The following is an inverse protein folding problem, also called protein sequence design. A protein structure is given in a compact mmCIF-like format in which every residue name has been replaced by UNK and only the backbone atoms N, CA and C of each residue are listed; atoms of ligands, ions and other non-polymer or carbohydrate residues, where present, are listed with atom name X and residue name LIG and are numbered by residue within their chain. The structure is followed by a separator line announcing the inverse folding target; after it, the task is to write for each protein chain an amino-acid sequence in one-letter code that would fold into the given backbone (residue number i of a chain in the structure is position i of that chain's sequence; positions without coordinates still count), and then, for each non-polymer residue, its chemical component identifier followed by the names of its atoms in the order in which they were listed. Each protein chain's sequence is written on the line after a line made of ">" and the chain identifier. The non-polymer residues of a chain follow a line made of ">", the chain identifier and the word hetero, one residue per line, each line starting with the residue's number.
data_IF_051333048223
#
_entry.id   IF_051333048223
#
_cell.length_a   1.000
_cell.length_b   1.000
_cell.length_c   1.000
_cell.angle_alpha   90.00
_cell.angle_beta   90.00
_cell.angle_gamma   90.00
#
_symmetry.space_group_name_H-M   'P 1'
#
loop_
_entity.id
_entity.type
_entity.pdbx_description
1 polymer ?
#
# COMPACT_ATOMS: atom_id res chain seq x y z
N UNK A 1 -35.14 13.37 65.31
CA UNK A 1 -33.93 14.27 64.87
C UNK A 1 -33.08 13.44 64.83
N UNK A 2 -33.03 13.02 63.13
CA UNK A 2 -31.29 13.42 62.38
C UNK A 2 -30.22 13.52 63.04
N UNK A 3 -29.58 12.58 63.04
CA UNK A 3 -28.92 12.12 61.49
C UNK A 3 -27.68 10.93 61.58
N UNK A 4 -27.35 10.58 60.96
CA UNK A 4 -26.89 10.15 59.49
C UNK A 4 -25.21 10.95 59.47
N UNK A 5 -24.53 9.77 58.93
CA UNK A 5 -23.37 9.65 58.06
C UNK A 5 -22.81 8.59 57.56
N UNK A 6 -23.31 8.58 56.08
CA UNK A 6 -23.03 7.48 55.67
C UNK A 6 -21.37 7.44 54.78
N UNK A 7 -20.98 5.73 54.87
CA UNK A 7 -19.08 5.44 54.25
C UNK A 7 -19.70 5.61 53.18
N UNK A 8 -18.52 6.65 52.78
CA UNK A 8 -18.03 6.30 51.30
C UNK A 8 -17.31 5.53 50.71
N UNK A 9 -17.20 4.12 50.58
CA UNK A 9 -17.19 3.53 49.70
C UNK A 9 -16.50 4.18 48.26
N UNK A 10 -14.87 4.19 48.29
CA UNK A 10 -14.40 4.43 46.92
C UNK A 10 -14.77 3.09 45.70
N UNK A 11 -15.92 3.60 44.94
CA UNK A 11 -16.14 2.27 43.61
C UNK A 11 -14.76 2.54 42.73
N UNK A 12 -13.92 1.76 42.73
CA UNK A 12 -12.81 1.29 41.80
C UNK A 12 -14.08 1.00 40.47
N UNK A 13 -14.07 2.08 39.59
CA UNK A 13 -14.23 1.97 38.03
C UNK A 13 -13.90 1.41 36.99
N UNK A 14 -14.02 0.26 36.37
CA UNK A 14 -13.02 -0.49 35.84
C UNK A 14 -12.47 0.55 34.49
N UNK A 15 -11.11 0.43 34.02
CA UNK A 15 -10.63 0.95 33.10
C UNK A 15 -11.61 1.41 32.14
N UNK A 16 -12.22 0.51 31.60
CA UNK A 16 -13.45 0.26 30.62
C UNK A 16 -14.44 1.31 30.65
N UNK A 17 -15.08 1.62 32.01
CA UNK A 17 -16.04 2.71 32.00
C UNK A 17 -15.32 4.24 32.36
N UNK A 18 -13.97 4.83 32.63
CA UNK A 18 -13.23 5.89 32.15
C UNK A 18 -12.64 5.82 30.62
N UNK A 19 -13.29 4.80 29.83
CA UNK A 19 -12.57 5.06 28.30
C UNK A 19 -14.38 5.60 27.58
N UNK A 20 -15.38 4.34 28.15
CA UNK A 20 -16.79 4.64 27.75
C UNK A 20 -16.96 6.04 28.22
N UNK A 21 -16.55 6.14 29.44
CA UNK A 21 -16.83 8.20 29.59
C UNK A 21 -16.31 8.96 28.82
N UNK A 22 -14.91 8.90 28.38
CA UNK A 22 -13.90 9.91 27.63
C UNK A 22 -14.60 9.93 26.18
N UNK A 23 -15.14 8.57 25.63
CA UNK A 23 -15.55 8.74 24.10
C UNK A 23 -17.16 9.66 24.35
N UNK A 24 -17.54 8.99 25.20
CA UNK A 24 -19.26 9.62 25.16
C UNK A 24 -19.21 11.43 25.56
N UNK A 25 -18.00 11.87 26.19
CA UNK A 25 -18.05 13.13 26.87
C UNK A 25 -17.27 13.99 25.60
N UNK A 26 -16.64 13.22 24.32
CA UNK A 26 -15.92 14.25 23.41
C UNK A 26 -16.72 14.18 22.07
N UNK A 27 -17.93 13.59 22.04
CA UNK A 27 -18.55 13.29 20.63
C UNK A 27 -17.50 13.28 19.71
N UNK A 28 -16.96 12.77 19.44
CA UNK A 28 -15.92 12.44 18.47
C UNK A 28 -17.23 12.62 17.18
N UNK A 29 -17.21 13.30 16.09
CA UNK A 29 -18.03 13.58 14.73
C UNK A 29 -17.39 12.36 13.87
N UNK A 30 -18.61 11.25 14.08
CA UNK A 30 -18.02 10.53 13.27
C UNK A 30 -17.63 10.95 11.96
N UNK A 31 -16.33 9.49 11.76
CA UNK A 31 -15.37 10.00 10.81
C UNK A 31 -15.92 10.03 9.63
N UNK A 32 -16.48 11.04 8.99
CA UNK A 32 -16.98 11.33 7.64
C UNK A 32 -15.92 10.18 6.67
N UNK A 33 -16.97 9.55 5.96
CA UNK A 33 -16.50 9.06 4.45
C UNK A 33 -14.86 9.65 3.93
N UNK A 34 -14.83 10.81 4.17
CA UNK A 34 -14.08 11.47 3.17
C UNK A 34 -12.37 11.68 3.90
N UNK A 35 -12.35 11.42 4.85
CA UNK A 35 -10.97 11.10 5.67
C UNK A 35 -10.00 10.31 4.92
N UNK A 36 -10.47 9.06 4.44
CA UNK A 36 -9.75 7.96 4.19
C UNK A 36 -8.40 8.05 2.89
N UNK A 37 -8.47 8.54 2.24
CA UNK A 37 -7.95 8.74 1.33
C UNK A 37 -6.43 9.51 1.11
N UNK A 38 -5.65 10.42 1.84
CA UNK A 38 -4.89 11.30 1.50
C UNK A 38 -3.30 11.14 2.49
N UNK A 39 -3.56 9.90 2.92
CA UNK A 39 -2.21 10.22 3.44
C UNK A 39 -1.49 8.22 3.08
N UNK A 40 -2.05 7.49 2.42
CA UNK A 40 -2.09 6.49 1.67
C UNK A 40 -0.91 6.64 0.78
N UNK A 41 -1.51 7.65 -0.51
CA UNK A 41 -0.97 7.89 -1.44
C UNK A 41 0.92 8.89 -1.23
N UNK A 42 0.71 9.25 -0.13
CA UNK A 42 1.68 10.74 0.37
C UNK A 42 2.84 9.66 1.08
N UNK A 43 2.75 8.43 1.03
CA UNK A 43 3.56 7.13 1.98
C UNK A 43 4.45 6.99 0.47
N UNK A 44 3.59 6.09 -0.07
CA UNK A 44 4.30 5.45 -1.50
C UNK A 44 4.69 6.50 -2.19
N UNK A 45 4.46 7.68 -2.42
CA UNK A 45 5.23 8.69 -2.92
C UNK A 45 6.95 9.21 -2.45
N UNK A 46 7.02 8.87 -1.16
CA UNK A 46 8.15 8.41 -0.46
C UNK A 46 9.50 7.41 -0.48
N UNK A 47 8.67 6.41 -1.02
CA UNK A 47 9.20 5.37 -1.00
C UNK A 47 10.03 5.29 -2.68
N UNK A 48 9.38 5.74 -3.70
CA UNK A 48 9.62 5.78 -4.80
C UNK A 48 10.45 7.04 -5.20
N UNK A 49 9.81 7.91 -4.35
CA UNK A 49 11.39 9.16 -4.39
C UNK A 49 12.33 8.55 -3.94
N UNK A 50 12.35 7.86 -2.73
CA UNK A 50 13.95 7.70 -1.90
C UNK A 50 14.68 6.35 -2.86
N UNK A 51 13.75 5.53 -4.13
CA UNK A 51 13.97 4.63 -5.06
C UNK A 51 15.07 5.46 -6.08
N UNK A 52 14.24 6.63 -6.37
CA UNK A 52 14.80 7.30 -7.90
C UNK A 52 15.76 8.09 -7.13
N UNK A 53 16.02 8.15 -5.77
CA UNK A 53 17.10 8.71 -5.43
C UNK A 53 18.58 7.95 -5.59
N UNK A 54 18.28 6.80 -5.14
CA UNK A 54 18.98 5.56 -5.13
C UNK A 54 19.21 5.57 -5.77
N UNK A 55 18.67 5.26 -7.36
CA UNK A 55 19.24 5.33 -8.73
C UNK A 55 19.88 6.36 -9.12
N UNK A 56 19.48 7.33 -8.76
CA UNK A 56 20.27 8.59 -9.06
C UNK A 56 21.67 7.87 -8.08
N UNK A 57 22.04 7.98 -7.00
CA UNK A 57 23.15 7.84 -6.46
C UNK A 57 24.05 6.93 -6.99
N UNK A 58 23.49 5.29 -7.39
CA UNK A 58 24.51 4.36 -8.40
C UNK A 58 25.03 4.41 -9.57
N UNK A 59 24.79 5.83 -10.24
CA UNK A 59 24.99 6.05 -11.39
C UNK A 59 26.85 6.34 -11.04
N UNK A 60 27.77 6.42 -11.87
CA UNK A 60 29.19 6.89 -11.56
C UNK A 60 29.24 8.07 -12.48
N UNK A 61 28.95 9.55 -12.10
CA UNK A 61 28.97 10.77 -12.30
C UNK A 61 30.39 11.37 -12.38
N UNK A 62 31.56 10.70 -12.11
CA UNK A 62 32.59 11.69 -11.94
C UNK A 62 33.20 12.26 -13.56
N UNK A 63 32.41 11.37 -14.85
CA UNK A 63 32.71 12.73 -15.40
C UNK A 63 31.64 13.42 -15.77
N UNK A 64 31.05 13.65 -15.28
CA UNK A 64 29.82 14.48 -15.65
C UNK A 64 30.02 16.26 -15.22
N UNK A 65 28.78 16.66 -15.96
CA UNK A 65 29.20 17.93 -15.25
C UNK A 65 27.91 18.58 -14.84
N UNK A 66 28.10 19.73 -14.19
CA UNK A 66 26.76 20.29 -13.36
C UNK A 66 25.42 19.98 -13.63
N UNK A 67 25.49 20.49 -15.53
CA UNK A 67 24.19 20.38 -15.85
C UNK A 67 23.46 18.69 -16.51
N UNK A 68 24.32 18.03 -16.56
CA UNK A 68 24.38 16.56 -16.84
C UNK A 68 23.94 15.86 -15.33
N UNK A 69 24.76 16.33 -13.89
CA UNK A 69 24.56 15.98 -12.87
C UNK A 69 22.18 16.13 -12.76
N UNK A 70 22.36 17.26 -12.97
CA UNK A 70 20.58 17.69 -12.83
C UNK A 70 20.01 17.44 -13.60
N UNK A 71 20.34 16.54 -14.93
CA UNK A 71 19.57 15.77 -15.51
C UNK A 71 19.62 14.63 -15.13
N UNK A 72 20.22 13.80 -15.06
CA UNK A 72 20.63 12.62 -14.25
C UNK A 72 19.43 12.55 -12.97
N UNK A 73 19.59 13.40 -12.22
CA UNK A 73 18.50 13.99 -11.10
C UNK A 73 17.43 13.64 -11.29
N UNK A 74 17.22 14.70 -12.20
CA UNK A 74 15.95 14.90 -12.80
C UNK A 74 15.16 14.18 -13.09
N UNK A 75 15.62 13.12 -13.94
CA UNK A 75 15.56 11.72 -14.65
C UNK A 75 15.20 10.50 -13.90
N UNK A 76 15.77 10.25 -12.91
CA UNK A 76 15.79 9.08 -12.16
C UNK A 76 14.23 9.74 -10.84
N UNK A 77 14.39 10.70 -10.40
CA UNK A 77 13.26 10.90 -9.14
C UNK A 77 12.16 11.01 -10.30
N UNK A 78 12.03 11.78 -11.39
CA UNK A 78 10.70 12.33 -11.71
C UNK A 78 10.10 10.90 -12.31
N UNK A 79 11.02 10.29 -13.20
CA UNK A 79 10.98 8.59 -13.81
C UNK A 79 9.94 7.76 -12.53
N UNK A 80 10.72 7.88 -11.08
CA UNK A 80 10.24 7.22 -10.01
C UNK A 80 8.86 7.45 -9.63
N UNK A 81 8.16 8.46 -10.58
CA UNK A 81 7.15 9.57 -9.75
C UNK A 81 6.00 9.28 -10.57
N UNK A 82 6.64 9.07 -11.92
CA UNK A 82 5.85 9.52 -13.64
C UNK A 82 4.13 8.49 -13.18
N UNK A 83 4.23 7.26 -13.00
CA UNK A 83 3.43 6.23 -13.00
C UNK A 83 2.03 7.09 -12.13
N UNK A 84 2.50 7.07 -10.37
CA UNK A 84 1.84 8.50 -9.71
C UNK A 84 1.17 9.89 -10.33
N UNK A 85 1.26 9.87 -11.30
CA UNK A 85 0.42 11.11 -11.74
C UNK A 85 -0.76 10.97 -12.06
N UNK A 86 -1.34 9.54 -12.02
CA UNK A 86 -2.90 9.60 -12.55
C UNK A 86 -3.67 9.83 -10.86
N UNK A 87 -2.76 10.53 -9.58
CA UNK A 87 -3.73 11.29 -8.96
C UNK A 87 -4.16 12.31 -9.06
N UNK A 88 -3.77 13.00 -10.01
CA UNK A 88 -4.24 13.98 -10.52
C UNK A 88 -5.66 13.64 -11.16
N UNK A 89 -5.86 13.08 -11.78
CA UNK A 89 -7.31 12.19 -11.84
C UNK A 89 -8.47 12.61 -10.55
N UNK A 90 -8.22 12.72 -9.08
CA UNK A 90 -8.96 13.16 -8.12
C UNK A 90 -9.06 14.51 -8.67
N UNK A 91 -8.89 15.65 -9.14
CA UNK A 91 -9.23 16.70 -9.20
C UNK A 91 -10.79 16.64 -10.27
N UNK A 92 -10.81 15.53 -11.24
CA UNK A 92 -11.93 15.70 -12.27
C UNK A 92 -12.54 14.86 -11.69
N UNK A 93 -12.43 13.56 -11.12
CA UNK A 93 -13.16 12.32 -11.03
C UNK A 93 -14.19 13.01 -9.96
N UNK A 94 -15.82 13.09 -10.09
CA UNK A 94 -16.80 13.21 -9.23
C UNK A 94 -17.63 12.12 -8.91
N UNK A 95 -16.87 10.92 -9.17
CA UNK A 95 -18.00 9.68 -9.30
C UNK A 95 -16.91 8.65 -8.17
N UNK A 96 -15.76 9.20 -7.67
CA UNK A 96 -14.95 8.65 -6.78
C UNK A 96 -14.19 7.14 -7.47
N UNK A 97 -14.66 7.09 -8.64
CA UNK A 97 -13.49 5.83 -9.80
C UNK A 97 -12.01 6.20 -9.43
N UNK A 98 -11.70 7.22 -8.94
CA UNK A 98 -10.33 7.31 -8.90
C UNK A 98 -9.01 6.50 -8.43
N UNK A 99 -9.88 5.42 -7.22
CA UNK A 99 -9.54 4.01 -7.33
C UNK A 99 -8.76 3.27 -9.07
N UNK A 100 -9.99 3.78 -9.37
CA UNK A 100 -9.87 2.70 -10.87
C UNK A 100 -8.78 3.28 -11.88
N UNK A 101 -8.70 4.34 -11.54
CA UNK A 101 -7.65 4.94 -12.47
C UNK A 101 -5.95 5.04 -11.47
N UNK A 102 -6.03 5.16 -10.19
CA UNK A 102 -5.13 4.60 -9.38
C UNK A 102 -4.16 3.14 -9.88
N UNK A 103 -3.10 3.37 -10.00
CA UNK A 103 -2.63 1.83 -10.39
C UNK A 103 -2.69 1.37 -11.48
N UNK A 104 -3.87 1.99 -12.19
CA UNK A 104 -4.25 1.05 -13.41
C UNK A 104 -3.12 1.17 -14.63
N UNK A 105 -3.67 1.85 -15.96
CA UNK A 105 -3.05 1.78 -17.01
C UNK A 105 -1.93 2.47 -16.96
N UNK A 106 -1.61 3.38 -16.06
CA UNK A 106 -0.58 4.43 -16.00
C UNK A 106 0.75 3.38 -15.38
N UNK A 107 -0.06 2.40 -14.76
CA UNK A 107 1.28 1.32 -13.93
C UNK A 107 1.64 0.10 -14.86
N UNK A 108 1.23 0.55 -16.23
CA UNK A 108 1.63 -1.05 -17.26
C UNK A 108 2.85 -0.76 -17.69
N UNK A 109 3.07 -2.18 -17.95
CA UNK A 109 4.35 -2.24 -18.09
C UNK A 109 4.62 -1.95 -19.50
N UNK A 110 3.80 -2.23 -20.18
CA UNK A 110 3.45 -1.52 -21.60
C UNK A 110 3.96 -0.25 -21.61
N UNK A 111 3.57 0.60 -20.58
CA UNK A 111 3.73 2.06 -20.72
C UNK A 111 4.78 2.97 -20.10
N UNK A 112 5.79 1.63 -19.44
CA UNK A 112 7.08 2.16 -19.02
C UNK A 112 8.00 2.39 -20.26
N UNK A 113 8.21 2.22 -21.77
CA UNK A 113 9.02 3.10 -22.17
C UNK A 113 8.80 4.30 -22.81
N UNK A 114 7.35 4.44 -22.90
CA UNK A 114 6.61 5.87 -23.34
C UNK A 114 6.85 6.90 -22.06
N UNK A 115 6.96 6.53 -20.84
CA UNK A 115 7.23 7.05 -19.41
C UNK A 115 8.70 7.54 -19.87
N UNK A 116 9.67 6.49 -19.99
CA UNK A 116 11.22 6.64 -20.20
C UNK A 116 11.09 7.79 -21.52
N UNK A 117 10.67 7.91 -22.74
CA UNK A 117 10.56 8.52 -23.60
C UNK A 117 10.30 9.83 -22.74
N UNK A 118 9.13 10.10 -22.47
CA UNK A 118 8.97 11.37 -22.35
C UNK A 118 9.61 12.43 -21.15
N UNK A 119 10.14 11.25 -20.00
CA UNK A 119 11.45 12.00 -19.37
C UNK A 119 12.44 12.34 -20.24
N UNK A 120 12.84 11.41 -21.05
CA UNK A 120 14.15 11.43 -21.73
C UNK A 120 13.98 13.09 -22.65
N UNK A 121 12.80 13.41 -23.30
CA UNK A 121 12.75 14.09 -24.58
C UNK A 121 12.44 15.85 -23.21
N UNK A 122 12.04 15.58 -22.11
CA UNK A 122 11.86 16.55 -21.11
C UNK A 122 13.21 16.99 -20.64
N UNK A 123 13.89 15.89 -20.65
CA UNK A 123 15.24 16.25 -19.92
C UNK A 123 16.05 17.08 -21.14
N UNK A 124 16.08 16.58 -22.57
CA UNK A 124 16.71 16.89 -23.57
C UNK A 124 16.29 18.62 -23.70
N UNK A 125 14.79 19.13 -23.42
CA UNK A 125 14.25 20.45 -23.61
C UNK A 125 14.96 21.06 -22.37
N UNK A 126 15.19 20.66 -21.75
CA UNK A 126 15.13 21.88 -20.53
C UNK A 126 16.68 21.95 -20.10
N UNK A 127 17.39 20.55 -20.06
CA UNK A 127 18.62 20.34 -19.72
C UNK A 127 19.76 20.74 -21.09
N UNK A 128 19.16 20.61 -22.07
CA UNK A 128 19.90 20.28 -23.62
C UNK A 128 20.86 19.54 -22.94
N UNK A 129 20.77 18.14 -22.52
CA UNK A 129 21.69 16.64 -22.30
C UNK A 129 20.85 15.77 -23.51
N UNK A 130 21.80 15.16 -24.31
CA UNK A 130 21.33 14.13 -25.26
C UNK A 130 21.87 13.07 -25.12
N UNK A 131 22.41 12.60 -23.75
CA UNK A 131 23.29 11.32 -23.47
C UNK A 131 21.93 10.23 -23.40
N UNK A 132 21.62 9.24 -24.52
CA UNK A 132 20.63 8.37 -24.40
C UNK A 132 20.83 7.42 -23.27
N UNK A 133 21.56 7.20 -22.09
CA UNK A 133 21.35 7.03 -20.82
C UNK A 133 20.77 7.49 -20.07
N UNK A 134 20.15 8.45 -20.10
CA UNK A 134 19.06 9.37 -19.41
C UNK A 134 17.82 8.06 -20.02
N UNK A 135 17.43 7.75 -21.05
CA UNK A 135 16.46 6.90 -21.46
C UNK A 135 16.41 6.27 -20.75
N UNK A 136 17.32 5.08 -20.41
CA UNK A 136 17.52 3.95 -20.08
C UNK A 136 17.36 3.94 -18.30
N UNK A 137 17.93 4.94 -17.36
CA UNK A 137 17.90 5.55 -16.51
C UNK A 137 16.39 5.35 -16.40
N UNK A 138 15.88 6.55 -16.66
CA UNK A 138 14.24 6.69 -16.48
C UNK A 138 13.13 5.25 -16.79
N UNK A 139 13.74 4.65 -17.71
CA UNK A 139 13.30 3.09 -17.91
C UNK A 139 13.54 2.18 -16.71
N UNK A 140 14.17 2.02 -16.35
CA UNK A 140 14.89 1.41 -15.38
C UNK A 140 13.98 2.18 -13.53
N UNK A 141 13.94 3.08 -14.12
CA UNK A 141 13.27 3.90 -12.91
C UNK A 141 11.29 3.73 -12.65
N UNK A 142 10.75 3.52 -13.96
CA UNK A 142 9.37 3.19 -13.71
C UNK A 142 8.93 1.95 -14.04
N UNK A 143 10.27 1.26 -14.60
CA UNK A 143 10.11 -0.41 -14.46
C UNK A 143 10.25 -0.14 -12.82
N UNK A 144 11.14 -0.08 -12.19
CA UNK A 144 11.10 -0.95 -10.67
C UNK A 144 9.37 0.02 -10.36
N UNK A 145 9.82 0.96 -10.20
CA UNK A 145 8.17 1.68 -9.60
C UNK A 145 7.37 0.55 -9.69
N UNK A 146 6.51 0.32 -10.89
CA UNK A 146 5.31 -0.68 -11.44
C UNK A 146 5.89 -1.89 -10.70
N UNK A 147 6.72 -2.25 -10.84
CA UNK A 147 7.16 -3.82 -10.73
C UNK A 147 6.80 -4.14 -9.31
N UNK A 148 8.12 -2.86 -8.46
CA UNK A 148 7.64 -2.86 -6.86
C UNK A 148 6.11 -3.01 -6.52
N UNK A 149 5.42 -2.21 -7.24
CA UNK A 149 3.95 -2.32 -6.38
C UNK A 149 3.38 -3.39 -6.98
N UNK A 150 3.38 -4.57 -7.68
CA UNK A 150 2.90 -5.97 -7.12
C UNK A 150 3.45 -6.47 -6.28
N UNK A 151 4.07 -6.55 -5.59
CA UNK A 151 4.81 -6.66 -3.73
C UNK A 151 3.89 -6.15 -2.86
N UNK A 152 2.89 -5.29 -2.99
CA UNK A 152 2.38 -4.67 -2.19
C UNK A 152 0.68 -5.10 -2.26
N UNK A 153 -0.09 -5.43 -1.13
CA UNK A 153 -1.22 -5.62 -0.53
C UNK A 153 -2.38 -4.83 -1.93
N UNK A 154 -1.83 -3.93 -2.72
CA UNK A 154 -3.20 -2.67 -3.50
C UNK A 154 -3.75 -3.35 -4.44
N UNK A 155 -2.61 -3.91 -5.16
CA UNK A 155 -3.35 -4.65 -6.47
C UNK A 155 -3.08 -4.12 -7.73
N UNK A 156 -1.89 -3.81 -8.52
CA UNK A 156 -2.10 -3.15 -9.55
C UNK A 156 -2.31 -3.74 -11.25
N UNK A 157 -2.42 -3.28 -11.83
CA UNK A 157 -3.24 -3.26 -13.62
C UNK A 157 -2.07 -2.88 -14.55
N UNK A 158 -0.81 -3.90 -13.94
CA UNK A 158 0.23 -4.38 -14.78
C UNK A 158 0.29 -4.93 -16.51
N UNK A 159 -0.71 -5.56 -16.62
CA UNK A 159 -0.75 -5.87 -17.62
C UNK A 159 -1.95 -5.00 -18.76
N UNK A 160 -2.39 -4.04 -18.37
CA UNK A 160 -3.63 -2.73 -18.91
C UNK A 160 -3.09 -2.49 -20.01
N UNK A 161 -3.79 -2.48 -21.43
CA UNK A 161 -4.69 -2.13 -21.46
C UNK A 161 -5.51 -3.93 -21.80
N UNK A 162 -4.33 -4.96 -21.85
CA UNK A 162 -4.52 -6.60 -22.39
C UNK A 162 -5.27 -7.66 -21.32
N UNK A 163 -5.20 -6.69 -19.96
CA UNK A 163 -5.74 -7.63 -19.10
C UNK A 163 -6.46 -6.46 -18.23
N UNK A 164 -7.44 -6.42 -17.42
CA UNK A 164 -8.02 -5.81 -16.58
C UNK A 164 -7.71 -6.62 -14.76
N UNK A 165 -6.74 -7.24 -14.86
CA UNK A 165 -6.70 -8.09 -14.03
C UNK A 165 -5.56 -7.48 -12.99
N UNK A 166 -5.74 -7.14 -11.88
CA UNK A 166 -5.35 -6.61 -10.57
C UNK A 166 -3.85 -7.63 -9.98
N UNK A 167 -2.81 -7.30 -10.12
CA UNK A 167 -1.59 -8.43 -9.33
C UNK A 167 -0.85 -7.79 -8.15
N UNK A 168 -1.53 -8.46 -7.34
CA UNK A 168 -0.78 -8.42 -5.80
C UNK A 168 -0.46 -9.74 -5.30
N UNK A 169 0.87 -9.14 -4.75
CA UNK A 169 1.44 -10.64 -3.89
C UNK A 169 1.09 -10.43 -1.98
N UNK A 170 0.97 -9.09 -1.84
CA UNK A 170 1.40 -9.08 -0.24
C UNK A 170 2.16 -9.14 0.27
N UNK A 171 3.87 -9.08 -0.55
CA UNK A 171 4.86 -9.68 0.35
C UNK A 171 5.52 -8.51 0.72
N UNK A 172 5.57 -7.19 0.35
CA UNK A 172 5.92 -6.28 1.11
C UNK A 172 5.04 -4.78 1.26
N UNK A 173 5.34 -4.67 2.37
CA UNK A 173 4.49 -3.58 2.70
C UNK A 173 4.38 -2.22 2.00
N UNK A 174 3.54 -1.26 2.03
CA UNK A 174 3.67 -0.11 1.29
C UNK A 174 4.97 0.80 1.54
N UNK A 175 5.03 0.83 3.10
CA UNK A 175 5.83 1.30 3.68
C UNK A 175 7.02 0.54 4.20
N UNK A 176 8.18 -0.05 3.40
CA UNK A 176 9.35 -1.43 3.83
C UNK A 176 10.46 0.04 4.27
N UNK A 177 10.56 -0.68 6.27
CA UNK A 177 11.87 0.31 6.55
C UNK A 177 12.69 -0.54 6.30
N UNK A 178 12.60 -1.88 6.06
CA UNK A 178 13.98 -2.60 5.42
C UNK A 178 14.68 -1.59 5.22
N UNK A 179 13.93 -1.72 3.25
CA UNK A 179 14.24 -0.69 2.23
C UNK A 179 14.80 0.69 2.63
N UNK A 180 14.30 1.48 3.57
CA UNK A 180 14.69 2.75 4.23
C UNK A 180 15.90 2.24 5.10
N UNK A 181 15.91 1.87 5.77
CA UNK A 181 17.15 1.62 6.67
C UNK A 181 18.54 1.14 5.42
N UNK A 182 18.14 0.41 4.75
CA UNK A 182 19.10 0.14 3.33
C UNK A 182 19.69 1.54 3.09
N UNK A 183 19.10 1.78 2.38
CA UNK A 183 18.74 3.38 1.64
C UNK A 183 19.94 4.44 2.13
N UNK A 184 19.19 4.51 3.53
CA UNK A 184 19.99 5.12 4.86
C UNK A 184 21.41 4.52 5.17
N UNK A 185 21.57 3.75 5.36
CA UNK A 185 23.11 2.73 5.31
C UNK A 185 24.21 3.28 4.35
N UNK A 186 23.50 2.87 3.27
CA UNK A 186 23.98 3.19 2.01
C UNK A 186 24.37 4.78 1.73
N UNK A 187 23.58 5.66 2.39
CA UNK A 187 24.24 7.20 2.11
C UNK A 187 24.87 7.72 3.32
N UNK A 188 24.53 6.81 4.71
CA UNK A 188 25.60 7.39 5.73
C UNK A 188 27.15 6.97 5.28
N UNK A 189 27.33 5.52 4.90
CA UNK A 189 28.45 5.26 4.47
C UNK A 189 28.99 5.89 3.26
N UNK A 190 28.62 6.54 2.33
CA UNK A 190 29.03 7.12 1.27
C UNK A 190 28.99 8.87 1.33
N UNK A 191 28.81 8.95 2.96
CA UNK A 191 28.91 10.56 2.73
C UNK A 191 30.18 10.45 3.92
N UNK A 192 31.07 9.62 4.85
CA UNK A 192 31.65 9.34 5.55
C UNK A 192 33.33 9.89 5.25
N UNK A 193 33.53 10.57 6.00
CA UNK A 193 35.36 11.35 5.70
C UNK A 193 36.33 9.85 4.97
N UNK A 194 36.29 9.04 5.80
CA UNK A 194 37.12 7.73 5.36
C UNK A 194 36.40 6.74 4.71
N UNK A 195 36.07 7.42 3.44
CA UNK A 195 35.47 6.08 2.91
C UNK A 195 35.96 5.06 2.16
N UNK A 196 36.06 4.05 2.00
CA UNK A 196 36.62 3.08 1.37
C UNK A 196 36.43 2.97 -0.50
N UNK A 197 34.90 3.16 -0.45
CA UNK A 197 34.58 2.88 -2.06
C UNK A 197 34.04 4.52 -2.29
N UNK A 198 33.88 4.02 -3.90
CA UNK A 198 33.52 5.51 -4.45
C UNK A 198 31.74 5.51 -3.89
N UNK A 199 30.42 6.63 -4.13
CA UNK A 199 30.02 6.55 -3.47
C UNK A 199 28.44 5.79 -4.50
N UNK A 200 29.04 5.78 -5.80
CA UNK A 200 27.62 4.70 -6.04
C UNK A 200 27.93 3.43 -5.88
N UNK A 201 29.03 2.52 -5.82
CA UNK A 201 29.07 1.31 -4.90
C UNK A 201 28.63 1.32 -3.59
N UNK A 202 28.56 1.75 -2.95
CA UNK A 202 27.61 1.84 -1.76
C UNK A 202 25.68 1.40 -2.31
N UNK A 203 25.45 2.49 -3.03
CA UNK A 203 24.28 2.13 -3.78
C UNK A 203 23.61 1.65 -4.24
N UNK A 204 24.71 0.65 -5.26
CA UNK A 204 25.08 -0.70 -6.33
C UNK A 204 24.59 -1.51 -5.22
N UNK A 205 25.37 -1.90 -4.05
CA UNK A 205 25.26 -2.76 -3.02
C UNK A 205 23.89 -2.68 -2.17
N UNK A 206 23.60 -1.61 -2.03
CA UNK A 206 22.19 -1.28 -1.38
C UNK A 206 20.82 -1.56 -2.66
N UNK A 207 21.04 -1.60 -3.74
CA UNK A 207 20.46 -2.34 -4.70
C UNK A 207 19.97 -3.92 -4.22
N UNK A 208 21.64 -4.02 -4.12
CA UNK A 208 21.54 -5.87 -4.12
C UNK A 208 20.76 -6.51 -2.96
N UNK A 209 21.18 -5.32 -1.84
CA UNK A 209 20.46 -6.09 -0.56
C UNK A 209 19.02 -5.13 -0.63
N UNK A 210 18.51 -4.59 -0.86
CA UNK A 210 16.91 -4.70 -1.54
C UNK A 210 16.41 -5.45 -1.96
N UNK A 211 17.20 -5.72 -3.38
CA UNK A 211 16.64 -7.12 -3.89
C UNK A 211 16.58 -8.84 -3.05
N UNK A 212 17.55 -8.50 -2.39
CA UNK A 212 17.69 -9.98 -1.65
C UNK A 212 16.66 -10.17 -0.13
N UNK A 213 16.79 -8.56 -0.13
CA UNK A 213 14.94 -8.45 1.03
C UNK A 213 13.84 -8.87 0.36
N UNK A 214 13.74 -7.93 -0.62
CA UNK A 214 12.47 -8.17 -1.55
C UNK A 214 12.10 -9.96 -1.97
N UNK A 215 13.29 -10.31 -2.36
CA UNK A 215 13.05 -11.94 -2.67
C UNK A 215 13.06 -13.10 -1.76
N UNK A 216 13.63 -12.70 -0.29
CA UNK A 216 13.81 -13.53 1.02
C UNK A 216 12.41 -13.23 1.47
N UNK A 217 11.57 -12.39 1.97
CA UNK A 217 10.24 -11.77 1.89
C UNK A 217 9.35 -12.61 1.47
N UNK A 218 9.66 -12.36 0.06
CA UNK A 218 8.28 -13.03 -1.22
C UNK A 218 8.45 -14.55 -0.57
N UNK A 219 9.65 -15.39 -0.53
CA UNK A 219 9.95 -16.40 -0.84
C UNK A 219 8.89 -16.77 0.83
N UNK A 220 9.42 -16.17 1.64
CA UNK A 220 8.43 -16.73 3.21
C UNK A 220 7.52 -16.57 2.80
N UNK A 221 6.96 -15.23 1.95
CA UNK A 221 5.15 -15.10 1.92
C UNK A 221 4.78 -16.09 0.69
N UNK A 222 5.56 -16.73 0.17
CA UNK A 222 4.95 -17.85 -0.59
C UNK A 222 4.88 -19.22 0.15
N UNK A 223 6.23 -19.48 0.91
CA UNK A 223 5.57 -20.76 2.34
C UNK A 223 4.75 -20.60 3.03
N UNK A 224 4.09 -19.05 3.43
CA UNK A 224 2.67 -19.46 4.17
C UNK A 224 1.79 -19.57 3.34
N UNK A 225 1.48 -18.74 2.03
CA UNK A 225 0.28 -19.04 1.04
C UNK A 225 0.09 -20.47 0.87
N UNK A 226 1.25 -21.38 0.77
CA UNK A 226 1.31 -22.65 0.46
C UNK A 226 0.72 -23.63 2.05
N UNK A 227 0.88 -22.95 3.06
CA UNK A 227 0.41 -23.58 3.92
C UNK A 227 -0.82 -23.10 4.52
N UNK A 228 -1.09 -22.21 4.24
CA UNK A 228 -2.86 -21.45 4.06
C UNK A 228 -4.15 -21.96 3.53
N UNK A 229 -3.10 -22.45 2.10
CA UNK A 229 -3.79 -23.06 1.30
C UNK A 229 -4.23 -24.29 0.74
N UNK A 230 -5.38 -24.13 1.32
CA UNK A 230 -6.50 -25.59 1.70
C UNK A 230 -6.94 -25.97 0.44
N UNK A 231 -7.54 -27.01 -0.01
CA UNK A 231 -8.15 -27.27 -1.40
C UNK A 231 -9.29 -26.16 -1.56
N UNK A 232 -9.74 -25.69 -0.62
CA UNK A 232 -11.40 -25.04 -1.10
C UNK A 232 -11.12 -23.78 -0.27
N UNK A 233 -10.05 -22.85 -0.16
CA UNK A 233 -9.86 -21.78 0.56
C UNK A 233 -8.92 -20.76 0.10
N UNK A 234 -9.16 -19.72 -0.66
CA UNK A 234 -8.95 -18.65 -0.90
C UNK A 234 -8.14 -18.05 0.33
N UNK A 235 -6.77 -17.63 -0.32
CA UNK A 235 -5.92 -17.60 0.70
C UNK A 235 -5.19 -15.70 -0.14
N UNK A 236 -5.09 -15.03 0.81
CA UNK A 236 -4.35 -13.43 0.17
C UNK A 236 -3.39 -13.11 1.62
N UNK A 237 -2.50 -12.66 1.37
CA UNK A 237 -1.22 -11.74 2.08
C UNK A 237 -1.37 -10.34 2.56
N UNK A 238 -0.66 -10.35 3.07
CA UNK A 238 -0.46 -8.75 3.76
C UNK A 238 0.59 -8.29 4.93
N UNK A 239 1.27 -8.05 3.99
CA UNK A 239 2.94 -8.18 4.76
C UNK A 239 2.46 -6.97 5.64
N UNK A 240 3.39 -7.23 6.74
CA UNK A 240 3.32 -5.79 8.22
C UNK A 240 4.11 -4.96 7.96
N UNK A 241 3.91 -3.61 8.65
CA UNK A 241 5.22 -2.66 8.43
C UNK A 241 6.07 -3.25 9.44
N UNK A 242 6.07 -4.23 10.35
CA UNK A 242 7.07 -5.16 11.49
C UNK A 242 7.45 -6.45 10.15
N UNK A 243 9.12 -6.39 10.20
CA UNK A 243 9.88 -6.82 9.01
C UNK A 243 9.22 -8.80 9.62
N UNK A 244 9.11 -8.75 8.07
CA UNK A 244 9.11 -10.50 8.28
C UNK A 244 7.99 -11.29 9.08
N UNK A 245 6.65 -10.19 9.58
CA UNK A 245 5.64 -10.37 9.99
C UNK A 245 4.20 -10.49 8.65
N UNK A 246 3.54 -11.29 8.63
CA UNK A 246 2.63 -10.98 7.55
C UNK A 246 1.02 -11.28 8.56
N UNK A 247 0.31 -10.63 7.99
CA UNK A 247 -1.19 -11.05 7.94
C UNK A 247 -1.86 -12.13 6.73
N UNK A 248 -1.94 -13.08 7.62
CA UNK A 248 -2.58 -14.30 6.03
C UNK A 248 -4.02 -14.31 6.52
N UNK A 249 -4.51 -14.27 5.12
CA UNK A 249 -6.22 -13.73 5.01
C UNK A 249 -6.79 -15.04 4.45
N UNK A 250 -7.52 -15.82 5.12
CA UNK A 250 -7.88 -17.04 4.64
C UNK A 250 -9.56 -16.94 4.24
N UNK A 251 -10.25 -17.55 3.00
CA UNK A 251 -11.57 -17.52 3.06
C UNK A 251 -11.81 -19.21 2.53
N UNK A 252 -12.91 -19.29 3.60
CA UNK A 252 -13.86 -20.56 3.00
C UNK A 252 -15.07 -20.58 3.04
N UNK A 253 -15.64 -20.57 2.21
CA UNK A 253 -17.39 -19.77 2.01
C UNK A 253 -17.37 -18.95 2.61
N UNK A 254 -18.61 -18.79 3.63
CA UNK A 254 -18.81 -17.60 4.52
C UNK A 254 -17.63 -17.27 5.37
N UNK A 255 -16.99 -18.14 6.07
CA UNK A 255 -15.77 -17.66 6.59
C UNK A 255 -14.49 -17.43 6.60
N UNK A 256 -14.07 -15.76 6.78
CA UNK A 256 -12.79 -15.54 6.96
C UNK A 256 -12.31 -15.19 7.95
N UNK A 257 -10.84 -15.57 8.02
CA UNK A 257 -9.93 -15.31 9.45
C UNK A 257 -8.59 -15.25 9.01
N UNK A 258 -8.40 -14.11 10.16
CA UNK A 258 -7.39 -13.20 9.65
C UNK A 258 -5.93 -14.42 10.65
N UNK A 259 -4.79 -14.23 10.54
CA UNK A 259 -4.30 -14.70 11.38
C UNK A 259 -2.64 -13.88 10.85
N UNK A 260 -2.19 -13.69 12.61
CA UNK A 260 -1.03 -13.45 12.64
C UNK A 260 0.27 -13.89 12.32
N UNK A 261 1.18 -14.01 11.50
CA UNK A 261 2.34 -14.99 11.07
C UNK A 261 3.23 -14.53 10.43
N UNK A 262 4.79 -15.22 10.67
CA UNK A 262 6.06 -14.82 10.24
C UNK A 262 7.32 -15.63 10.95
N UNK A 263 8.43 -14.98 10.46
CA UNK A 263 9.45 -15.90 10.94
C UNK A 263 9.90 -15.86 12.32
N UNK A 264 9.77 -14.88 12.80
CA UNK A 264 9.84 -14.75 14.38
C UNK A 264 8.63 -14.16 15.27
N UNK A 265 7.12 -14.59 14.95
CA UNK A 265 6.24 -14.66 15.18
C UNK A 265 5.41 -15.67 15.22
N UNK A 266 4.69 -16.06 16.58
CA UNK A 266 3.51 -17.18 16.48
C UNK A 266 2.95 -17.08 15.97
N UNK A 267 1.90 -18.09 15.17
CA UNK A 267 0.87 -17.93 14.99
C UNK A 267 -0.19 -17.84 15.51
N UNK A 268 -1.18 -16.67 15.32
CA UNK A 268 -1.75 -16.04 16.39
C UNK A 268 -3.60 -15.58 15.34
N UNK A 269 -4.70 -16.89 15.39
CA UNK A 269 -5.71 -15.81 15.18
C UNK A 269 -6.35 -14.50 15.66
N UNK A 270 -6.35 -13.81 14.98
CA UNK A 270 -6.65 -12.57 15.08
C UNK A 270 -8.47 -12.05 15.02
N UNK A 271 -8.63 -12.72 13.95
CA UNK A 271 -10.28 -11.99 13.60
C UNK A 271 -10.26 -13.25 13.46
N UNK A 272 -11.53 -13.28 13.01
CA UNK A 272 -12.73 -14.15 12.34
C UNK A 272 -13.87 -13.45 12.22
N UNK A 273 -14.59 -13.60 11.19
CA UNK A 273 -15.49 -12.67 10.24
C UNK A 273 -16.27 -13.77 9.38
N UNK A 274 -17.90 -13.42 9.39
CA UNK A 274 -18.56 -13.61 8.72
C UNK A 274 -19.43 -13.06 7.39
N UNK A 275 -18.74 -13.50 5.92
CA UNK A 275 -19.35 -12.98 4.73
C UNK A 275 -20.50 -13.70 4.30
N UNK A 276 -21.75 -12.46 4.39
CA UNK A 276 -23.43 -12.52 3.73
C UNK A 276 -23.09 -13.29 2.49
N UNK A 277 -22.96 -14.26 2.30
CA UNK A 277 -22.55 -14.78 0.64
C UNK A 277 -23.74 -14.53 -0.06
N UNK A 278 -24.75 -14.74 0.62
CA UNK A 278 -26.53 -14.79 -0.26
C UNK A 278 -27.38 -13.62 -0.37
N UNK A 279 -26.50 -12.07 0.18
CA UNK A 279 -26.67 -10.49 0.08
C UNK A 279 -26.95 -10.03 -1.56
N UNK A 280 -28.00 -9.12 -1.59
CA UNK A 280 -28.10 -8.77 -3.31
C UNK A 280 -26.99 -7.83 -2.81
N UNK A 281 -26.31 -8.36 -4.34
CA UNK A 281 -25.28 -7.23 -4.49
C UNK A 281 -25.51 -6.39 -5.86
N UNK A 282 -26.71 -6.70 -6.27
CA UNK A 282 -26.64 -5.41 -7.61
C UNK A 282 -27.45 -4.07 -7.15
N UNK A 283 -28.00 -4.44 -5.75
CA UNK A 283 -28.87 -2.66 -5.00
C UNK A 283 -27.29 -2.08 -5.24
N UNK A 284 -26.57 -3.08 -4.10
CA UNK A 284 -25.43 -1.94 -3.72
C UNK A 284 -24.19 -1.74 -4.97
N UNK A 285 -24.47 -2.45 -6.02
CA UNK A 285 -23.18 -1.85 -7.05
C UNK A 285 -24.12 -0.77 -7.75
N UNK A 286 -25.10 -0.56 -7.96
CA UNK A 286 -26.03 0.98 -8.87
C UNK A 286 -26.42 1.54 -7.46
N UNK A 287 -26.15 1.88 -6.40
CA UNK A 287 -26.48 2.59 -5.83
C UNK A 287 -24.87 3.43 -5.35
N UNK A 288 -23.69 2.18 -5.25
CA UNK A 288 -22.51 2.42 -4.91
C UNK A 288 -21.53 1.66 -6.38
N UNK A 289 -21.46 2.22 -7.41
CA UNK A 289 -20.57 1.78 -8.04
C UNK A 289 -19.42 2.00 -7.65
N UNK A 290 -18.69 2.19 -6.53
CA UNK A 290 -17.30 2.12 -5.70
C UNK A 290 -17.83 0.72 -5.50
N UNK A 291 -17.93 -0.06 -4.69
CA UNK A 291 -18.41 -1.03 -3.84
C UNK A 291 -18.09 -2.09 -5.09
N UNK A 292 -18.86 -2.47 -6.17
CA UNK A 292 -18.47 -3.16 -7.67
C UNK A 292 -16.86 -2.84 -7.71
N UNK A 293 -16.69 -1.61 -7.97
CA UNK A 293 -14.95 -1.31 -8.28
C UNK A 293 -13.75 -2.52 -6.99
N UNK A 294 -14.35 -2.25 -5.26
CA UNK A 294 -13.90 -2.88 -4.48
C UNK A 294 -13.83 -4.52 -4.59
N UNK A 295 -15.29 -4.64 -5.38
CA UNK A 295 -15.34 -6.19 -5.24
C UNK A 295 -14.64 -6.80 -6.75
N UNK A 296 -14.40 -6.19 -7.49
CA UNK A 296 -13.41 -6.55 -8.61
C UNK A 296 -11.82 -6.58 -8.49
N UNK A 297 -11.56 -5.66 -7.51
CA UNK A 297 -10.26 -5.90 -7.39
C UNK A 297 -9.80 -6.62 -6.09
N UNK A 298 -10.23 -6.80 -5.29
CA UNK A 298 -9.97 -8.04 -3.53
C UNK A 298 -9.69 -8.82 -4.59
N UNK A 299 -8.85 -9.51 -4.03
CA UNK A 299 -8.91 -11.03 -4.11
C UNK A 299 -10.34 -11.97 -4.08
N UNK A 300 -10.77 -11.44 -2.65
CA UNK A 300 -11.70 -11.82 -1.92
C UNK A 300 -12.39 -10.60 -1.01
N UNK A 301 -13.60 -10.41 -1.34
CA UNK A 301 -14.22 -9.54 0.66
C UNK A 301 -14.74 -10.30 1.09
N UNK A 302 -15.27 -9.30 2.22
CA UNK A 302 -16.15 -9.67 3.08
C UNK A 302 -17.59 -8.83 2.92
N UNK A 303 -18.77 -9.93 2.86
CA UNK A 303 -19.91 -9.24 2.67
C UNK A 303 -20.81 -9.00 4.05
N UNK A 304 -21.18 -7.55 4.29
CA UNK A 304 -22.12 -6.90 5.78
C UNK A 304 -23.17 -7.10 5.17
N UNK A 305 -24.37 -7.49 5.92
CA UNK A 305 -25.65 -7.89 5.35
C UNK A 305 -26.41 -7.26 6.95
N UNK A 306 -26.81 -6.36 7.54
CA UNK A 306 -27.35 -6.25 8.63
C UNK A 306 -28.46 -5.66 8.77
N UNK A 307 -28.96 -4.85 9.72
CA UNK A 307 -30.00 -4.41 9.53
C UNK A 307 -30.11 -2.68 8.93
N UNK A 308 -28.86 -2.32 9.09
CA UNK A 308 -28.51 -0.99 8.99
C UNK A 308 -28.05 -0.37 7.68
N UNK A 309 -26.97 -1.52 6.92
CA UNK A 309 -26.45 -1.07 5.99
C UNK A 309 -26.00 -2.62 5.30
N UNK A 310 -26.27 -2.68 3.74
CA UNK A 310 -25.32 -3.34 2.84
C UNK A 310 -24.52 -3.03 2.90
N UNK A 311 -23.36 -3.75 2.53
CA UNK A 311 -21.56 -3.55 2.01
C UNK A 311 -20.61 -4.57 1.68
N UNK A 312 -19.90 -4.27 1.28
CA UNK A 312 -18.33 -4.87 1.43
C UNK A 312 -17.34 -4.22 1.62
N UNK A 313 -15.99 -5.00 2.46
CA UNK A 313 -15.12 -4.65 1.97
C UNK A 313 -13.51 -5.66 2.17
N UNK A 314 -12.48 -5.09 1.80
CA UNK A 314 -11.44 -5.83 1.63
C UNK A 314 -10.57 -6.78 3.23
N UNK A 315 -10.72 -7.61 3.70
CA UNK A 315 -10.14 -8.16 4.81
C UNK A 315 -8.64 -7.93 4.95
N UNK A 316 -7.98 -7.51 3.96
CA UNK A 316 -6.81 -7.49 3.91
C UNK A 316 -5.82 -5.85 4.66
N UNK A 317 -7.38 -5.17 4.45
CA UNK A 317 -7.21 -4.12 5.08
C UNK A 317 -8.01 -3.60 6.43
N UNK A 318 -8.27 -4.92 6.69
CA UNK A 318 -8.72 -5.01 8.13
C UNK A 318 -8.16 -4.86 9.53
N UNK A 319 -7.90 -3.63 10.12
CA UNK A 319 -7.22 -3.13 11.21
C UNK A 319 -8.25 -2.68 12.67
N UNK A 320 -8.26 -2.85 13.58
CA UNK A 320 -8.52 -2.36 15.04
C UNK A 320 -10.14 -2.76 14.90
N UNK A 321 -10.73 -4.19 14.45
CA UNK A 321 -12.06 -3.96 13.88
C UNK A 321 -12.64 -3.71 13.31
N UNK A 322 -11.87 -2.74 12.17
CA UNK A 322 -12.68 -2.13 11.02
C UNK A 322 -11.20 -2.32 9.64
N UNK A 323 -12.57 -2.56 8.59
CA UNK A 323 -11.19 -2.19 7.45
C UNK A 323 -11.95 -0.97 6.76
N UNK A 324 -10.38 -0.21 6.88
CA UNK A 324 -10.65 1.36 5.65
C UNK A 324 -11.13 0.93 4.54
N UNK A 325 -10.72 0.00 3.62
CA UNK A 325 -11.57 0.11 2.93
C UNK A 325 -13.19 -0.93 2.28
N UNK A 326 -14.07 0.04 2.90
CA UNK A 326 -15.00 -0.50 3.37
C UNK A 326 -15.83 0.38 2.37
N UNK A 327 -17.46 -0.14 1.21
CA UNK A 327 -17.88 0.65 0.50
C UNK A 327 -19.70 -0.20 1.34
N UNK A 328 -20.42 0.72 1.38
CA UNK A 328 -22.18 0.70 1.65
C UNK A 328 -22.57 1.13 1.27
N UNK A 329 -24.20 1.03 1.37
CA UNK A 329 -25.10 1.76 1.32
C UNK A 329 -25.85 1.34 2.82
N UNK A 330 -26.54 2.23 3.64
CA UNK A 330 -28.08 2.31 4.13
C UNK A 330 -28.80 1.09 4.27
N UNK A 331 -29.29 0.73 4.89
CA UNK A 331 -30.77 -0.10 4.55
C UNK A 331 -32.05 1.19 4.88
N UNK A 332 -32.65 1.21 4.63
CA UNK A 332 -33.95 1.51 5.25
C UNK A 332 -34.62 1.16 6.27
N UNK A 333 -35.32 1.62 7.30
CA UNK A 333 -35.94 0.53 8.26
C UNK A 333 -37.26 -0.14 7.64
N UNK A 334 -37.05 -1.09 7.70
CA UNK A 334 -38.27 -2.22 7.29
C UNK A 334 -38.33 -2.86 5.72
N UNK A 335 -36.64 -2.85 5.52
CA UNK A 335 -36.25 -3.89 4.10
C UNK A 335 -35.59 -5.20 4.33
#
# INVERSE_FOLDING_TARGET
>A
MQSGKSTSSIQNGSSEQILLRFIEKHKLPGWTADSRDRNGGKMDTITHTLFGLALYASVDKSRLEKKEKAAYLTAAVAASQIPDIDVISQLWDTQGLYQMWHRGITHSVFLTPLWALLIYMACRWIFKVKDPKLFFLSWIAVFIHDTSDLFNAWGTGYLEPFSDRRITFGTIPIVDLVFWAIILAAFLLSVRKRKKWRKHIYFRAAWVLMLLHLASQSIQGYILYEEYSSQDSEVALSADFVPWQFTVITKNGPEVSLYKDGLFTSREKTYSLVSAEDADMDRLFQENPKAKTLYEWSPFVVIVDDDEQLGLYDPRFYINGQSFLFEAIKKEAGQ
#
